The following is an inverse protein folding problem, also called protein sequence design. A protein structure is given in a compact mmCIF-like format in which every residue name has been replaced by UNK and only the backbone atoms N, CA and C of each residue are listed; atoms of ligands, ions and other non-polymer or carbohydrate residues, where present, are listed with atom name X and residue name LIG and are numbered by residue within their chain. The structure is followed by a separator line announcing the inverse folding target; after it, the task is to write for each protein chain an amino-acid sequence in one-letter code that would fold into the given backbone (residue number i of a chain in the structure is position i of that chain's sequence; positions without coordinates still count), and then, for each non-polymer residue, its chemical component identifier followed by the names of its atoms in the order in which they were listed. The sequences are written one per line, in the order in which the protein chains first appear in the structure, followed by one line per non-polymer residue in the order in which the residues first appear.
data_IF_905255705736
#
_entry.id   IF_905255705736
#
_cell.length_a   1.000
_cell.length_b   1.000
_cell.length_c   1.000
_cell.angle_alpha   90.00
_cell.angle_beta   90.00
_cell.angle_gamma   90.00
#
_symmetry.space_group_name_H-M   'P 1'
#
loop_
_entity.id
_entity.type
_entity.pdbx_description
1 polymer ?
#
# COMPACT_ATOMS: atom_id res chain seq x y z
N UNK A 1 48.44 -17.31 -37.39
CA UNK A 1 47.62 -16.45 -35.83
C UNK A 1 46.81 -15.47 -36.71
N UNK A 2 45.73 -16.16 -37.24
CA UNK A 2 45.13 -14.71 -37.57
C UNK A 2 43.14 -14.93 -37.50
N UNK A 3 43.04 -16.34 -37.30
CA UNK A 3 41.81 -16.82 -36.93
C UNK A 3 40.74 -16.64 -35.84
N UNK A 4 41.64 -16.95 -34.47
CA UNK A 4 41.32 -16.94 -33.68
C UNK A 4 40.95 -15.40 -32.78
N UNK A 5 41.22 -14.02 -33.04
CA UNK A 5 41.33 -12.96 -32.68
C UNK A 5 39.71 -12.87 -33.18
N UNK A 6 38.88 -13.21 -34.26
CA UNK A 6 37.62 -12.24 -35.03
C UNK A 6 36.33 -13.11 -33.80
N UNK A 7 36.17 -14.42 -33.27
CA UNK A 7 35.70 -15.10 -32.66
C UNK A 7 35.23 -14.32 -30.91
N UNK A 8 36.15 -13.34 -30.43
CA UNK A 8 35.95 -12.63 -29.04
C UNK A 8 35.15 -11.33 -29.24
N UNK A 9 34.63 -10.79 -30.03
CA UNK A 9 34.59 -9.55 -30.90
C UNK A 9 32.73 -9.39 -30.65
N UNK A 10 31.85 -10.82 -30.70
CA UNK A 10 30.82 -10.60 -30.96
C UNK A 10 29.83 -11.47 -29.80
N UNK A 11 28.78 -10.70 -29.63
CA UNK A 11 28.38 -11.37 -28.02
C UNK A 11 28.42 -10.87 -26.54
N UNK A 12 28.96 -9.86 -26.51
CA UNK A 12 29.31 -8.97 -25.40
C UNK A 12 27.29 -8.18 -25.83
N UNK A 13 26.32 -8.30 -25.95
CA UNK A 13 25.69 -7.86 -25.81
C UNK A 13 24.92 -7.85 -24.80
N UNK A 14 25.56 -7.63 -23.57
CA UNK A 14 24.20 -7.56 -22.28
C UNK A 14 23.55 -6.97 -22.16
N UNK A 15 22.34 -7.33 -22.69
CA UNK A 15 20.92 -6.78 -22.33
C UNK A 15 21.23 -6.31 -20.88
N UNK A 16 21.57 -4.92 -20.70
CA UNK A 16 20.55 -4.38 -19.49
C UNK A 16 18.77 -4.38 -20.15
N UNK A 17 18.25 -5.08 -19.47
CA UNK A 17 16.86 -4.98 -19.61
C UNK A 17 16.65 -3.66 -18.59
N UNK A 18 15.88 -2.90 -19.37
CA UNK A 18 15.58 -1.50 -18.42
C UNK A 18 14.53 -2.10 -18.16
N UNK A 19 14.63 -2.46 -16.41
CA UNK A 19 13.35 -2.49 -15.86
C UNK A 19 11.95 -1.39 -15.80
N UNK A 20 11.45 -1.59 -16.68
CA UNK A 20 10.08 -0.22 -16.83
C UNK A 20 9.89 0.30 -15.70
N UNK A 21 10.21 1.56 -15.86
CA UNK A 21 9.90 2.43 -14.53
C UNK A 21 8.33 2.26 -13.93
N UNK A 22 7.81 2.20 -13.19
CA UNK A 22 6.59 1.57 -12.99
C UNK A 22 5.71 2.82 -12.45
N UNK A 23 4.65 3.31 -13.30
CA UNK A 23 3.93 4.64 -12.85
C UNK A 23 3.09 4.59 -11.58
N UNK A 24 3.73 4.94 -10.43
CA UNK A 24 3.05 4.64 -9.34
C UNK A 24 1.07 5.43 -9.09
N UNK A 25 1.46 6.54 -9.74
CA UNK A 25 0.57 7.44 -9.52
C UNK A 25 -0.93 6.92 -10.58
N UNK A 26 -0.51 6.32 -11.88
CA UNK A 26 -1.77 5.26 -12.76
C UNK A 26 -2.03 3.98 -11.67
N UNK A 27 -0.71 3.35 -11.28
CA UNK A 27 -1.28 1.66 -10.41
C UNK A 27 -2.00 2.34 -9.07
N UNK A 28 -2.30 3.59 -9.03
CA UNK A 28 -2.95 4.03 -7.43
C UNK A 28 -4.25 4.73 -7.68
N UNK A 29 -4.58 5.25 -9.00
CA UNK A 29 -5.36 5.94 -9.21
C UNK A 29 -7.02 5.53 -9.11
N UNK A 30 -7.10 4.15 -9.28
CA UNK A 30 -8.34 3.48 -8.84
C UNK A 30 -8.47 2.71 -7.45
N UNK A 31 -7.57 3.09 -6.53
CA UNK A 31 -7.20 2.39 -5.05
C UNK A 31 -8.89 2.39 -4.59
N UNK A 32 -9.71 3.16 -4.18
CA UNK A 32 -10.58 3.21 -3.78
C UNK A 32 -12.00 2.02 -4.55
N UNK A 33 -11.93 1.16 -5.68
CA UNK A 33 -12.29 0.23 -6.47
C UNK A 33 -11.36 -1.49 -6.34
N UNK A 34 -10.36 -1.04 -5.74
CA UNK A 34 -9.65 -2.19 -6.24
C UNK A 34 -10.33 -2.85 -4.64
N UNK A 35 -10.39 -4.82 -4.91
CA UNK A 35 -10.01 -5.68 -4.15
C UNK A 35 -9.21 -5.88 -2.96
N UNK A 36 -9.35 -6.36 -1.58
CA UNK A 36 -7.97 -6.53 -0.86
C UNK A 36 -7.02 -7.25 -1.60
N UNK A 37 -7.59 -8.81 -1.92
CA UNK A 37 -6.24 -9.04 -2.94
C UNK A 37 -5.54 -8.38 -3.96
N UNK A 38 -6.41 -7.39 -4.80
CA UNK A 38 -5.33 -6.52 -5.59
C UNK A 38 -4.19 -5.92 -4.78
N UNK A 39 -4.90 -5.15 -3.42
CA UNK A 39 -4.09 -4.40 -2.67
C UNK A 39 -2.72 -5.23 -2.22
N UNK A 40 -2.82 -6.75 -1.58
CA UNK A 40 -2.28 -7.20 -1.04
C UNK A 40 -1.32 -7.78 -1.80
N UNK A 41 -1.12 -7.63 -2.97
CA UNK A 41 -0.31 -8.66 -4.11
C UNK A 41 0.96 -8.12 -4.11
N UNK A 42 0.99 -6.39 -3.65
CA UNK A 42 2.12 -5.74 -3.24
C UNK A 42 2.15 -5.06 -1.91
N UNK A 43 1.35 -4.99 -1.34
CA UNK A 43 1.14 -4.69 0.31
C UNK A 43 0.98 -5.85 1.10
N UNK A 44 1.38 -6.69 0.93
CA UNK A 44 1.74 -8.32 1.44
C UNK A 44 1.64 -8.06 3.20
N UNK A 45 2.95 -7.30 3.70
CA UNK A 45 2.98 -7.30 4.83
C UNK A 45 2.59 -6.16 5.86
N UNK A 46 1.20 -5.57 5.25
CA UNK A 46 0.46 -4.43 5.98
C UNK A 46 0.07 -4.83 7.62
N UNK A 47 -0.21 -5.96 7.21
CA UNK A 47 -0.32 -6.72 9.22
C UNK A 47 0.66 -6.51 10.04
N UNK A 48 1.81 -6.80 9.27
CA UNK A 48 3.17 -7.21 9.99
C UNK A 48 3.73 -5.65 10.55
N UNK A 49 2.84 -4.67 10.44
CA UNK A 49 3.56 -2.88 10.46
C UNK A 49 4.03 -3.27 11.78
N UNK A 50 4.88 -2.42 12.14
CA UNK A 50 5.15 -2.43 13.86
C UNK A 50 4.85 -0.78 14.27
N UNK A 51 4.26 -0.03 15.60
CA UNK A 51 4.24 1.19 15.80
C UNK A 51 5.57 1.53 16.14
N UNK A 52 6.41 2.42 16.00
CA UNK A 52 7.71 2.95 16.82
C UNK A 52 7.06 2.97 18.48
N UNK A 53 5.99 3.02 18.71
CA UNK A 53 5.47 3.04 20.35
C UNK A 53 5.16 1.67 20.49
N UNK A 54 5.56 0.73 20.93
CA UNK A 54 5.53 -0.33 21.22
C UNK A 54 3.84 -0.55 22.20
N UNK A 55 3.83 -0.33 22.83
CA UNK A 55 2.49 0.07 23.30
C UNK A 55 1.36 -0.37 22.64
N UNK A 56 1.25 0.04 21.32
CA UNK A 56 0.19 0.71 20.18
C UNK A 56 0.33 -0.42 19.80
N UNK A 57 -0.59 -1.07 18.81
CA UNK A 57 -0.89 -1.62 17.74
C UNK A 57 -1.12 -0.09 16.55
N UNK A 58 -0.40 -0.86 15.27
CA UNK A 58 -0.91 0.19 14.22
C UNK A 58 -2.23 0.00 14.12
N UNK A 59 -2.97 0.95 12.97
CA UNK A 59 -4.00 1.18 12.60
C UNK A 59 -4.42 -0.11 11.66
N UNK A 60 -3.89 -0.26 10.71
CA UNK A 60 -3.62 -1.84 9.67
C UNK A 60 -3.94 -2.69 10.47
N UNK A 61 -2.76 -3.13 11.59
CA UNK A 61 -3.47 -4.27 12.44
C UNK A 61 -4.50 -3.97 13.31
N UNK A 62 -4.91 -3.16 14.05
CA UNK A 62 -6.07 -2.78 14.66
C UNK A 62 -7.14 -3.55 14.19
N UNK A 63 -7.41 -2.94 12.60
CA UNK A 63 -8.64 -2.92 12.01
C UNK A 63 -9.03 -4.45 11.35
N UNK A 64 -7.53 -5.22 11.03
CA UNK A 64 -7.29 -6.12 10.19
C UNK A 64 -7.97 -7.42 11.32
N UNK A 65 -7.61 -7.38 12.58
CA UNK A 65 -7.38 -8.61 13.68
C UNK A 65 -8.74 -8.34 14.64
N UNK A 66 -9.43 -6.99 14.12
CA UNK A 66 -10.88 -6.66 14.89
C UNK A 66 -11.84 -7.81 14.49
N UNK A 67 -12.61 -8.25 15.38
CA UNK A 67 -13.87 -9.34 15.41
C UNK A 67 -15.28 -8.68 15.08
N UNK A 68 -15.01 -7.45 14.85
CA UNK A 68 -16.52 -7.03 14.28
C UNK A 68 -16.94 -6.62 13.11
N UNK A 69 -18.20 -6.98 12.45
CA UNK A 69 -18.85 -6.63 11.24
C UNK A 69 -18.43 -6.15 10.19
N UNK A 70 -17.72 -5.47 10.92
CA UNK A 70 -17.32 -3.86 9.84
C UNK A 70 -16.73 -4.24 8.56
N UNK A 71 -16.93 -3.78 7.32
CA UNK A 71 -16.12 -3.93 6.09
C UNK A 71 -14.55 -4.08 5.99
N UNK A 72 -14.13 -4.98 6.05
CA UNK A 72 -12.35 -4.76 6.69
C UNK A 72 -11.98 -4.65 5.24
N UNK A 73 -12.25 -3.87 4.31
CA UNK A 73 -11.73 -3.52 3.04
C UNK A 73 -10.75 -2.84 2.65
N UNK A 74 -9.62 -2.66 2.28
CA UNK A 74 -8.33 -1.48 1.81
C UNK A 74 -9.32 0.08 1.76
N UNK A 75 -9.89 -0.31 0.51
CA UNK A 75 -10.85 0.44 -0.33
C UNK A 75 -11.91 1.25 0.59
N UNK A 76 -12.09 1.12 1.60
CA UNK A 76 -13.16 1.87 2.38
C UNK A 76 -12.61 2.98 3.74
N UNK A 77 -11.22 2.92 3.60
CA UNK A 77 -10.02 3.96 3.83
C UNK A 77 -9.60 4.21 2.79
N UNK A 78 -8.60 3.77 1.93
CA UNK A 78 -8.14 4.52 0.64
C UNK A 78 -9.04 4.42 -0.01
N UNK A 79 -10.19 5.49 -0.28
CA UNK A 79 -11.15 5.87 -1.35
C UNK A 79 -10.20 6.22 -2.69
N UNK A 80 -8.83 7.30 -2.41
CA UNK A 80 -7.82 7.77 -2.97
C UNK A 80 -6.57 7.73 -2.38
N UNK A 81 -5.65 7.99 -2.68
CA UNK A 81 -4.33 8.02 -2.52
C UNK A 81 -3.32 9.42 -2.96
N UNK A 82 -3.11 9.86 -2.13
CA UNK A 82 -2.55 11.18 -2.20
C UNK A 82 -0.61 10.86 -2.47
N UNK A 83 -0.20 10.78 -3.84
CA UNK A 83 0.67 10.23 -3.87
C UNK A 83 1.81 12.20 -4.21
N UNK A 84 2.53 13.08 -3.52
CA UNK A 84 3.28 14.06 -3.77
C UNK A 84 4.88 13.37 -4.81
N UNK A 85 4.67 13.51 -5.61
CA UNK A 85 6.19 13.31 -6.50
C UNK A 85 7.47 13.33 -5.67
N UNK A 86 8.17 12.02 -5.81
CA UNK A 86 9.34 11.83 -5.21
C UNK A 86 9.54 11.42 -3.77
N UNK A 87 8.26 11.48 -3.30
CA UNK A 87 8.41 10.99 -1.66
C UNK A 87 7.60 10.05 -0.87
N UNK A 88 8.39 8.77 -1.32
CA UNK A 88 7.88 7.52 -0.46
C UNK A 88 7.50 7.25 0.82
N UNK A 89 7.69 9.13 1.59
CA UNK A 89 8.02 8.85 2.24
C UNK A 89 6.46 10.40 2.84
N UNK A 90 6.63 11.13 2.18
CA UNK A 90 5.79 12.39 2.45
C UNK A 90 3.99 11.96 2.45
N UNK A 91 3.36 10.99 2.52
CA UNK A 91 1.79 10.90 2.63
C UNK A 91 1.42 11.74 3.45
N UNK A 92 1.34 12.89 2.90
CA UNK A 92 0.34 13.90 3.57
C UNK A 92 -0.68 13.59 4.30
N UNK A 93 -2.06 13.02 3.55
CA UNK A 93 -2.66 11.61 3.58
C UNK A 93 -3.33 10.64 3.03
N UNK A 94 -3.01 9.81 3.67
CA UNK A 94 -3.19 7.89 2.77
C UNK A 94 -4.51 8.31 2.97
N UNK A 95 -5.60 8.64 3.94
CA UNK A 95 -7.44 8.61 4.14
C UNK A 95 -7.40 9.83 4.72
N UNK A 96 -8.48 10.13 4.39
CA UNK A 96 -9.37 11.28 4.76
C UNK A 96 -10.09 10.81 6.43
N UNK A 97 -9.41 11.73 7.48
CA UNK A 97 -9.90 11.31 8.67
C UNK A 97 -11.52 11.66 8.70
N UNK A 98 -11.92 11.95 7.88
CA UNK A 98 -13.81 12.02 8.03
C UNK A 98 -14.30 10.81 7.61
N UNK A 99 -13.25 10.04 6.82
CA UNK A 99 -13.85 8.34 6.95
C UNK A 99 -13.83 8.01 8.21
N UNK A 100 -12.54 7.96 9.26
CA UNK A 100 -13.38 7.48 10.57
C UNK A 100 -14.23 7.95 11.20
N UNK A 101 -14.94 9.18 11.17
CA UNK A 101 -16.14 9.26 11.68
C UNK A 101 -17.00 8.68 11.84
N UNK A 102 -17.05 8.01 10.09
CA UNK A 102 -18.52 7.46 9.51
C UNK A 102 -18.34 6.28 10.11
N UNK A 103 -17.56 5.49 11.27
CA UNK A 103 -17.62 4.07 12.29
C UNK A 103 -17.13 4.82 13.72
N UNK A 104 -16.54 5.52 13.80
CA UNK A 104 -15.91 5.90 15.07
C UNK A 104 -16.99 7.06 16.02
N UNK A 105 -17.23 7.97 15.51
CA UNK A 105 -18.51 9.15 15.68
C UNK A 105 -19.73 8.32 16.07
N UNK A 106 -19.97 7.17 16.66
CA UNK A 106 -21.33 6.68 17.25
C UNK A 106 -22.55 6.78 16.42
N UNK A 107 -22.22 7.15 14.99
CA UNK A 107 -23.30 7.43 13.54
C UNK A 107 -23.49 5.65 13.65
N UNK A 108 -23.05 4.85 13.79
CA UNK A 108 -23.40 2.95 13.35
C UNK A 108 -24.39 2.71 14.87
N UNK A 109 -25.48 2.74 14.55
CA UNK A 109 -26.81 1.99 15.45
C UNK A 109 -26.37 0.96 16.22
N UNK A 110 -26.03 0.59 17.65
CA UNK A 110 -25.84 -0.02 18.76
C UNK A 110 -23.89 -0.17 18.45
N UNK A 111 -23.40 0.47 17.65
CA UNK A 111 -21.83 0.64 17.49
C UNK A 111 -21.34 1.12 19.14
N UNK A 112 -20.62 0.74 19.68
CA UNK A 112 -20.19 1.05 21.26
C UNK A 112 -19.05 2.38 20.58
N UNK A 113 -19.22 3.50 21.47
CA UNK A 113 -17.92 4.62 20.70
C UNK A 113 -17.11 3.55 20.92
N UNK A 114 -16.09 2.79 20.59
CA UNK A 114 -14.69 2.25 20.92
C UNK A 114 -13.68 4.01 20.64
N UNK A 115 -13.25 4.77 21.29
CA UNK A 115 -11.95 4.83 21.27
C UNK A 115 -10.93 4.46 21.50
N UNK A 116 -10.16 4.60 20.37
CA UNK A 116 -8.85 4.01 21.03
C UNK A 116 -8.17 4.37 21.69
N UNK A 117 -7.71 3.77 22.99
CA UNK A 117 -6.75 4.50 23.57
C UNK A 117 -5.29 4.12 23.73
#
# INVERSE_FOLDING_TARGET
MKRFLVVCFVLMFVSVAAAAEKNLIEMHKNAGKMSNKECLSCHANINKDVSLNKKFKTLHRTHLESKLSTPKKCANCHQSVDLREGSSAALRKQVDPQLCAGCHSGGVKGAKVLFAQ
#
